data_IF_668842053396
#
_entry.id   IF_668842053396
#
_cell.length_a   1.000
_cell.length_b   1.000
_cell.length_c   1.000
_cell.angle_alpha   90.00
_cell.angle_beta   90.00
_cell.angle_gamma   90.00
#
_symmetry.space_group_name_H-M   'P 1'
#
loop_
_entity.id
_entity.type
_entity.pdbx_description
1 polymer ?
#
# COMPACT_ATOMS: atom_id res chain seq x y z
N UNK A 1 27.69 -13.15 22.92
CA UNK A 1 26.25 -11.69 22.45
C UNK A 1 25.10 -12.55 21.71
N UNK A 2 25.68 -13.09 20.31
CA UNK A 2 25.18 -14.17 19.27
C UNK A 2 24.20 -15.26 19.86
N UNK A 3 24.87 -15.67 20.65
CA UNK A 3 24.68 -17.46 21.50
C UNK A 3 23.54 -16.97 22.58
N UNK A 4 23.84 -15.95 23.17
CA UNK A 4 22.73 -15.40 24.43
C UNK A 4 20.89 -15.20 23.45
N UNK A 5 21.67 -14.36 22.22
CA UNK A 5 20.21 -14.46 21.43
C UNK A 5 19.55 -15.39 20.98
N UNK A 6 20.56 -16.36 20.33
CA UNK A 6 19.97 -17.59 20.03
C UNK A 6 19.60 -18.66 20.93
N UNK A 7 19.54 -18.53 22.50
CA UNK A 7 19.54 -19.41 23.26
C UNK A 7 18.46 -18.96 24.14
N UNK A 8 18.09 -17.79 23.89
CA UNK A 8 16.69 -17.12 24.36
C UNK A 8 15.73 -17.44 23.41
N UNK A 9 16.21 -17.31 21.90
CA UNK A 9 14.95 -17.41 20.68
C UNK A 9 14.72 -19.39 21.09
N UNK A 10 15.36 -19.82 21.29
CA UNK A 10 15.08 -21.33 21.32
C UNK A 10 14.44 -21.45 22.50
N UNK A 11 14.48 -20.75 23.43
CA UNK A 11 13.66 -20.63 24.60
C UNK A 11 12.29 -20.66 24.92
N UNK A 12 12.20 -19.91 23.78
CA UNK A 12 10.75 -19.39 23.50
C UNK A 12 10.10 -20.29 22.71
N UNK A 13 10.34 -21.75 22.42
CA UNK A 13 9.99 -23.00 21.73
C UNK A 13 9.53 -22.89 20.23
N UNK A 14 8.73 -23.38 19.71
CA UNK A 14 8.77 -23.74 18.09
C UNK A 14 7.41 -22.58 17.82
N UNK A 15 6.59 -21.99 18.69
CA UNK A 15 5.86 -20.52 18.31
C UNK A 15 6.86 -19.51 17.64
N UNK A 16 8.01 -19.58 18.16
CA UNK A 16 9.39 -18.47 17.44
C UNK A 16 9.48 -18.11 16.15
N UNK A 17 9.20 -19.48 15.53
CA UNK A 17 9.26 -19.60 14.03
C UNK A 17 8.24 -18.99 13.78
N UNK A 18 6.72 -19.09 13.61
CA UNK A 18 5.57 -18.20 12.74
C UNK A 18 5.76 -16.88 13.57
N UNK A 19 6.02 -16.61 14.01
CA UNK A 19 6.06 -15.03 14.84
C UNK A 19 7.71 -14.26 13.74
N UNK A 20 8.55 -15.30 13.73
CA UNK A 20 9.52 -14.78 12.79
C UNK A 20 9.03 -14.45 11.51
N UNK A 21 8.22 -15.36 11.00
CA UNK A 21 7.23 -15.41 9.77
C UNK A 21 6.58 -14.27 9.94
N UNK A 22 5.24 -13.77 10.68
CA UNK A 22 4.42 -12.71 10.63
C UNK A 22 5.08 -11.52 10.89
N UNK A 23 6.52 -11.42 11.58
CA UNK A 23 6.86 -9.72 11.58
C UNK A 23 7.96 -10.22 10.32
N UNK A 24 8.00 -10.73 9.32
CA UNK A 24 8.93 -10.16 8.24
C UNK A 24 7.59 -10.39 7.19
N UNK A 25 6.24 -10.91 7.40
CA UNK A 25 5.36 -10.30 6.41
C UNK A 25 4.73 -9.18 6.57
N UNK A 26 4.82 -8.62 7.86
CA UNK A 26 4.09 -7.13 8.07
C UNK A 26 4.82 -6.38 7.71
N UNK A 27 6.59 -6.35 8.21
CA UNK A 27 7.54 -5.54 7.67
C UNK A 27 7.70 -5.36 6.13
N UNK A 28 7.62 -6.74 5.40
CA UNK A 28 7.47 -6.56 4.11
C UNK A 28 6.21 -5.78 3.27
N UNK A 29 5.19 -6.10 3.97
CA UNK A 29 3.66 -5.36 3.31
C UNK A 29 3.77 -4.04 3.49
N UNK A 30 4.24 -4.00 4.84
CA UNK A 30 3.91 -1.90 5.22
C UNK A 30 5.15 -1.58 4.24
N UNK A 31 6.61 -2.06 4.31
CA UNK A 31 7.35 -1.27 3.49
C UNK A 31 7.04 -1.11 1.97
N UNK A 32 6.46 -1.91 1.08
CA UNK A 32 5.53 -2.26 0.16
C UNK A 32 4.70 -1.47 -0.49
N UNK A 33 3.94 -1.14 0.93
CA UNK A 33 2.67 -0.15 0.65
C UNK A 33 3.33 1.18 0.98
N UNK A 34 4.21 1.55 2.16
CA UNK A 34 4.69 2.78 2.24
C UNK A 34 5.74 3.55 0.54
N UNK A 35 6.68 2.30 0.25
CA UNK A 35 7.24 2.17 -0.98
C UNK A 35 6.22 3.10 -2.28
N UNK A 36 4.78 2.22 -2.51
CA UNK A 36 3.67 2.28 -3.62
C UNK A 36 3.21 3.65 -3.20
N UNK A 37 2.64 4.15 -1.76
CA UNK A 37 2.32 5.14 -1.65
C UNK A 37 3.28 6.34 -1.72
N UNK A 38 4.32 6.25 -1.31
CA UNK A 38 5.66 7.57 -1.60
C UNK A 38 5.63 7.63 -3.13
N UNK A 39 5.94 6.37 -3.95
CA UNK A 39 5.99 6.88 -5.27
C UNK A 39 5.03 6.98 -6.61
N UNK A 40 3.72 6.53 -5.64
CA UNK A 40 2.30 7.12 -6.30
C UNK A 40 2.16 8.51 -5.93
N UNK A 41 2.90 9.56 -5.12
CA UNK A 41 2.60 10.76 -4.79
C UNK A 41 3.79 11.78 -5.28
N UNK A 42 5.21 10.81 -5.58
CA UNK A 42 6.14 11.44 -6.32
C UNK A 42 5.48 11.35 -8.22
N UNK A 43 4.62 10.70 -8.10
CA UNK A 43 3.92 10.80 -9.77
C UNK A 43 3.11 11.63 -9.47
N UNK A 44 2.66 12.59 -8.60
CA UNK A 44 1.09 13.69 -8.52
C UNK A 44 1.45 14.77 -9.06
N UNK A 45 3.46 14.99 -9.41
CA UNK A 45 3.21 16.23 -10.30
C UNK A 45 3.29 17.56 -9.16
N UNK A 46 3.38 18.77 -9.70
CA UNK A 46 2.87 19.89 -8.67
C UNK A 46 1.86 20.53 -9.09
N UNK A 47 1.43 20.98 -8.03
CA UNK A 47 -0.50 21.08 -7.76
C UNK A 47 -0.43 22.64 -9.19
N UNK A 48 0.46 23.39 -9.62
CA UNK A 48 0.43 24.60 -10.28
C UNK A 48 0.23 24.21 -11.48
N UNK A 49 0.41 23.01 -12.32
CA UNK A 49 0.18 22.22 -13.23
C UNK A 49 -0.77 21.67 -13.74
N UNK A 50 -1.25 21.43 -12.79
CA UNK A 50 -2.88 20.36 -12.97
C UNK A 50 -4.08 21.48 -13.83
N UNK A 51 -3.87 22.17 -13.82
CA UNK A 51 -4.82 23.75 -14.21
C UNK A 51 -4.45 23.49 -15.75
N UNK A 52 -3.08 23.93 -15.98
CA UNK A 52 -2.65 24.05 -17.23
C UNK A 52 -2.96 22.43 -18.16
N UNK A 53 -3.06 21.33 -17.65
CA UNK A 53 -3.03 19.47 -18.09
C UNK A 53 -4.60 19.79 -18.19
N UNK A 54 -5.41 20.17 -17.45
CA UNK A 54 -6.71 19.99 -18.27
C UNK A 54 -7.09 20.78 -18.86
N UNK A 55 -6.42 22.14 -19.51
CA UNK A 55 -6.72 23.12 -20.33
C UNK A 55 -5.85 22.18 -21.48
N UNK A 56 -4.78 21.75 -21.40
CA UNK A 56 -3.92 21.37 -22.69
C UNK A 56 -3.53 19.77 -22.34
N UNK A 57 -4.00 18.47 -22.24
CA UNK A 57 -3.98 17.35 -21.78
C UNK A 57 -3.04 16.86 -22.81
N UNK A 58 -2.25 17.59 -24.47
CA UNK A 58 -1.20 16.95 -24.39
C UNK A 58 0.50 17.34 -23.74
N UNK A 59 0.04 18.18 -22.74
CA UNK A 59 1.16 18.61 -22.30
C UNK A 59 1.40 17.96 -20.87
N UNK A 60 0.12 17.07 -20.60
CA UNK A 60 0.29 16.61 -19.13
C UNK A 60 1.38 15.07 -19.31
N UNK A 61 2.51 15.47 -18.43
CA UNK A 61 3.28 14.31 -18.34
C UNK A 61 3.32 13.31 -16.81
N UNK A 62 3.83 12.64 -16.92
CA UNK A 62 3.85 11.79 -15.78
C UNK A 62 2.16 11.08 -15.52
N UNK A 63 1.95 10.06 -14.31
CA UNK A 63 0.67 9.67 -14.14
C UNK A 63 -0.38 10.27 -14.07
N UNK A 64 -0.35 11.64 -13.56
CA UNK A 64 -1.57 12.65 -13.77
C UNK A 64 -2.04 12.34 -15.32
N UNK A 65 -0.71 12.77 -16.12
CA UNK A 65 -0.79 13.81 -16.93
C UNK A 65 -2.15 12.22 -17.88
N UNK A 66 -1.37 10.98 -17.42
CA UNK A 66 -1.76 10.19 -18.33
C UNK A 66 -3.31 9.63 -17.75
N UNK A 67 -3.94 9.90 -16.61
CA UNK A 67 -5.26 9.88 -16.06
C UNK A 67 -5.72 11.12 -16.47
N UNK A 68 -5.76 12.58 -16.46
CA UNK A 68 -5.86 13.75 -17.31
C UNK A 68 -6.75 12.81 -18.69
N UNK A 69 -5.61 13.03 -19.11
CA UNK A 69 -5.99 12.19 -21.37
C UNK A 69 -6.97 11.53 -21.39
N UNK A 70 -6.89 10.19 -20.56
CA UNK A 70 -7.66 9.08 -20.55
C UNK A 70 -9.09 9.38 -19.97
N UNK A 71 -9.08 10.66 -19.07
CA UNK A 71 -10.68 11.06 -18.68
C UNK A 71 -11.31 12.10 -19.50
N UNK A 72 -10.62 12.92 -20.37
CA UNK A 72 -11.05 13.22 -21.49
C UNK A 72 -11.35 12.77 -22.72
N UNK A 73 -10.50 11.79 -23.06
CA UNK A 73 -10.39 11.58 -24.46
C UNK A 73 -11.82 11.05 -24.62
N UNK A 74 -12.31 11.66 -26.12
CA UNK A 74 -13.24 11.09 -26.65
C UNK A 74 -15.05 11.38 -25.58
N UNK A 75 -14.93 12.52 -24.61
CA UNK A 75 -16.05 12.60 -23.54
C UNK A 75 -16.58 14.08 -24.23
N UNK A 76 -17.78 14.12 -24.54
CA UNK A 76 -18.66 15.01 -24.53
C UNK A 76 -19.58 15.44 -23.40
N UNK A 77 -19.07 15.00 -22.17
CA UNK A 77 -20.55 15.43 -21.75
C UNK A 77 -19.39 15.23 -20.17
N UNK A 78 -19.37 16.52 -19.18
CA UNK A 78 -18.67 16.58 -17.75
C UNK A 78 -19.24 15.39 -16.59
N UNK A 79 -20.46 14.20 -17.14
CA UNK A 79 -20.91 13.30 -16.47
C UNK A 79 -20.18 12.16 -16.42
N UNK A 80 -19.51 11.95 -17.72
CA UNK A 80 -18.66 11.05 -18.44
C UNK A 80 -17.09 10.89 -17.86
N UNK A 81 -16.28 12.40 -17.72
CA UNK A 81 -15.54 13.26 -17.01
C UNK A 81 -15.38 12.44 -15.58
N UNK A 82 -16.68 12.77 -14.79
CA UNK A 82 -16.84 12.25 -13.33
C UNK A 82 -16.42 10.84 -13.49
N UNK A 83 -17.40 10.13 -14.02
CA UNK A 83 -17.62 8.62 -14.07
C UNK A 83 -15.86 7.90 -14.04
N UNK A 84 -15.23 8.58 -15.39
CA UNK A 84 -13.78 8.09 -15.67
C UNK A 84 -12.67 8.37 -14.23
N UNK A 85 -12.38 9.22 -13.98
CA UNK A 85 -12.34 9.57 -12.15
C UNK A 85 -12.39 8.87 -11.35
N UNK A 86 -14.02 8.70 -11.11
CA UNK A 86 -14.53 7.78 -10.09
C UNK A 86 -13.41 6.22 -10.04
N UNK A 87 -13.79 6.01 -11.71
CA UNK A 87 -13.01 4.48 -11.61
C UNK A 87 -11.77 4.47 -11.41
N UNK A 88 -10.63 5.21 -11.72
CA UNK A 88 -9.54 5.31 -11.73
C UNK A 88 -9.11 5.57 -10.28
N UNK A 89 -10.04 6.36 -9.65
CA UNK A 89 -9.90 6.72 -7.85
C UNK A 89 -10.48 5.16 -7.34
N UNK A 90 -11.38 4.82 -7.73
CA UNK A 90 -12.16 3.05 -7.12
C UNK A 90 -10.82 1.79 -7.75
N UNK A 91 -9.96 2.17 -8.90
CA UNK A 91 -8.93 1.24 -8.83
C UNK A 91 -7.42 1.02 -8.19
N UNK A 92 -7.51 2.68 -7.76
CA UNK A 92 -6.46 2.64 -7.14
C UNK A 92 -6.53 2.36 -6.03
N UNK A 93 -7.58 2.89 -4.89
CA UNK A 93 -7.92 2.62 -3.60
C UNK A 93 -8.38 1.15 -3.22
N UNK A 94 -8.89 0.42 -4.05
CA UNK A 94 -9.17 -0.70 -3.95
C UNK A 94 -7.98 -1.62 -3.90
N UNK A 95 -6.87 -1.18 -4.74
CA UNK A 95 -5.23 -2.18 -4.04
C UNK A 95 -5.05 -1.45 -2.83
N UNK A 96 -4.56 -0.48 -2.23
CA UNK A 96 -4.43 0.36 -0.96
C UNK A 96 -5.20 -0.59 -0.13
N UNK A 97 -6.46 -0.48 -0.46
CA UNK A 97 -7.54 -0.91 0.65
C UNK A 97 -7.62 -2.82 1.16
N UNK A 98 -6.95 -3.38 0.02
CA UNK A 98 -6.69 -4.93 0.28
C UNK A 98 -5.55 -5.02 0.84
N UNK A 99 -4.40 -4.38 0.50
CA UNK A 99 -3.10 -4.37 1.12
C UNK A 99 -3.12 -3.69 2.99
N UNK A 100 -3.70 -3.18 3.22
CA UNK A 100 -4.37 -2.53 4.32
C UNK A 100 -5.01 -3.50 5.39
N UNK A 101 -6.06 -3.89 4.47
CA UNK A 101 -6.30 -4.84 5.23
C UNK A 101 -6.13 -6.13 5.57
N UNK A 102 -4.83 -6.71 4.68
CA UNK A 102 -4.19 -7.78 4.89
C UNK A 102 -2.82 -7.87 6.05
N UNK A 103 -2.38 -6.32 6.23
CA UNK A 103 -1.29 -5.59 7.05
C UNK A 103 -2.22 -5.80 8.45
N UNK A 104 -3.29 -4.96 8.31
CA UNK A 104 -4.36 -5.10 9.49
C UNK A 104 -4.32 -6.28 10.43
N UNK A 105 -4.98 -7.78 9.66
CA UNK A 105 -5.13 -8.87 9.82
C UNK A 105 -3.66 -9.56 10.48
N UNK A 106 -2.64 -8.98 10.00
CA UNK A 106 -1.30 -9.66 10.23
C UNK A 106 -1.20 -9.06 11.86
N UNK A 107 -1.15 -7.71 11.89
CA UNK A 107 -0.64 -7.17 12.91
C UNK A 107 -1.65 -7.77 14.19
N UNK A 108 -3.42 -8.03 13.88
CA UNK A 108 -4.17 -8.79 14.79
C UNK A 108 -3.75 -10.30 15.06
N UNK A 109 -3.28 -10.54 14.43
CA UNK A 109 -2.93 -11.65 14.87
C UNK A 109 -1.59 -12.07 15.84
N UNK A 110 -0.87 -10.93 15.86
CA UNK A 110 0.61 -11.08 16.58
C UNK A 110 0.92 -11.00 17.89
N UNK A 111 -0.40 -10.73 18.37
CA UNK A 111 -0.18 -10.77 20.51
C UNK A 111 -0.75 -12.46 20.54
N UNK A 112 -1.84 -12.99 19.43
CA UNK A 112 -2.43 -13.49 19.80
C UNK A 112 -1.48 -15.36 19.44
N UNK A 113 -0.22 -14.77 18.65
CA UNK A 113 0.97 -15.80 18.69
C UNK A 113 1.40 -15.52 19.89
N UNK A 114 1.79 -14.28 19.89
CA UNK A 114 2.62 -14.63 21.23
C UNK A 114 1.89 -14.86 22.66
N UNK A 115 0.88 -15.06 22.75
CA UNK A 115 0.27 -15.33 24.08
C UNK A 115 0.12 -17.03 23.67
N UNK A 116 -0.25 -17.59 22.45
CA UNK A 116 -0.20 -18.85 22.29
C UNK A 116 0.85 -19.26 23.04
N UNK A 117 2.21 -18.72 22.55
CA UNK A 117 3.88 -18.48 22.76
C UNK A 117 3.70 -19.25 23.99
N UNK A 118 3.12 -18.56 25.03
CA UNK A 118 3.11 -18.31 26.42
C UNK A 118 2.89 -19.49 27.59
N UNK A 119 2.04 -19.88 26.55
CA UNK A 119 0.87 -20.85 27.29
C UNK A 119 1.23 -22.76 26.84
N UNK A 120 2.23 -22.59 25.70
CA UNK A 120 2.60 -23.76 25.18
C UNK A 120 4.43 -24.16 25.70
N UNK A 121 5.02 -22.98 25.98
CA UNK A 121 5.99 -22.80 26.24
C UNK A 121 6.63 -22.99 28.01
#
# INVERSE_FOLDING_TARGET
MLEKIINIWLSGGWVMIPLALLAVMIYSTGIQLLLFLRKGNVQLGHDTEWLTWVYAPDKANGRVGEIIRYTQENVTAAKHVRNRFEEVRQSILHNVQRRVIFLNTLVAAAPLMGLLGTVIG
#
